data_IF_084720542588
#
_entry.id   IF_084720542588
#
_cell.length_a   1.000
_cell.length_b   1.000
_cell.length_c   1.000
_cell.angle_alpha   90.00
_cell.angle_beta   90.00
_cell.angle_gamma   90.00
#
_symmetry.space_group_name_H-M   'P 1'
#
loop_
_entity.id
_entity.type
_entity.pdbx_description
1 polymer ?
#
# COMPACT_ATOMS: atom_id res chain seq x y z
N UNK A 1 -8.20 -28.01 -34.24
CA UNK A 1 -7.21 -27.88 -33.99
C UNK A 1 -7.46 -27.68 -32.46
N UNK A 2 -7.02 -28.54 -31.90
CA UNK A 2 -7.50 -28.53 -30.21
C UNK A 2 -6.79 -26.30 -29.81
N UNK A 3 -7.70 -26.15 -29.25
CA UNK A 3 -7.35 -24.73 -29.11
C UNK A 3 -6.32 -24.92 -27.97
N UNK A 4 -5.20 -23.67 -28.54
CA UNK A 4 -4.08 -22.97 -27.81
C UNK A 4 -4.69 -21.77 -27.01
N UNK A 5 -4.86 -22.36 -25.99
CA UNK A 5 -5.81 -21.04 -24.83
C UNK A 5 -4.00 -20.80 -24.64
N UNK A 6 -4.16 -18.65 -24.79
CA UNK A 6 -3.15 -18.57 -23.82
C UNK A 6 -2.56 -19.05 -22.49
N UNK A 7 -1.36 -19.45 -22.33
CA UNK A 7 -0.68 -19.89 -20.85
C UNK A 7 -1.23 -18.11 -19.93
N UNK A 8 -1.89 -18.72 -18.62
CA UNK A 8 -1.93 -17.76 -17.64
C UNK A 8 -1.27 -18.05 -16.50
N UNK A 9 -0.31 -16.64 -15.94
CA UNK A 9 0.21 -16.49 -14.95
C UNK A 9 -0.52 -15.41 -13.96
N UNK A 10 -0.45 -16.00 -12.96
CA UNK A 10 -1.63 -14.82 -11.76
C UNK A 10 -0.38 -14.09 -10.95
N UNK A 11 -1.07 -12.94 -10.66
CA UNK A 11 -0.36 -11.75 -9.64
C UNK A 11 -1.22 -12.60 -8.41
N UNK A 12 -0.97 -12.21 -7.19
CA UNK A 12 -1.34 -11.92 -6.06
C UNK A 12 -1.91 -10.56 -5.48
N UNK A 13 -2.93 -10.67 -4.58
CA UNK A 13 -3.16 -9.51 -3.87
C UNK A 13 -3.93 -9.84 -2.43
N UNK A 14 -2.87 -9.35 -1.18
CA UNK A 14 -3.13 -10.05 -0.02
C UNK A 14 -3.75 -8.64 0.67
N UNK A 15 -5.12 -8.33 0.81
CA UNK A 15 -5.95 -7.26 1.80
C UNK A 15 -7.02 -7.55 2.22
N UNK A 16 -7.38 -6.60 3.30
CA UNK A 16 -8.47 -6.71 3.95
C UNK A 16 -9.56 -6.34 2.96
N UNK A 17 -10.23 -7.70 2.70
CA UNK A 17 -11.71 -7.85 1.92
C UNK A 17 -13.10 -7.68 2.67
N UNK A 18 -12.78 -8.28 3.54
CA UNK A 18 -13.58 -8.47 4.91
C UNK A 18 -13.69 -7.45 6.20
N UNK A 19 -14.65 -7.69 6.87
CA UNK A 19 -14.75 -7.00 8.13
C UNK A 19 -14.35 -5.51 8.59
N UNK A 20 -13.80 -4.34 9.15
CA UNK A 20 -13.36 -3.33 9.27
C UNK A 20 -12.73 -2.73 7.90
N UNK A 21 -11.84 -3.46 7.40
CA UNK A 21 -10.85 -3.24 6.02
C UNK A 21 -11.75 -3.56 4.74
N UNK A 22 -13.18 -4.29 4.57
CA UNK A 22 -13.99 -4.38 3.80
C UNK A 22 -14.15 -2.92 2.83
N UNK A 23 -14.50 -1.85 3.25
CA UNK A 23 -14.51 -0.37 2.46
C UNK A 23 -13.36 -0.22 1.52
N UNK A 24 -12.05 -0.33 1.85
CA UNK A 24 -10.77 -0.56 1.27
C UNK A 24 -10.20 -1.57 0.17
N UNK A 25 -10.99 -2.83 0.47
CA UNK A 25 -11.04 -3.79 -0.37
C UNK A 25 -11.71 -3.61 -1.75
N UNK A 26 -13.61 -2.52 -1.11
CA UNK A 26 -14.14 -2.63 -2.70
C UNK A 26 -13.48 -1.19 -3.71
N UNK A 27 -12.53 -0.56 -3.26
CA UNK A 27 -11.43 0.61 -3.32
C UNK A 27 -10.30 -0.18 -4.66
N UNK A 28 -9.69 -1.30 -3.62
CA UNK A 28 -8.49 -1.45 -4.44
C UNK A 28 -9.18 -2.84 -5.35
N UNK A 29 -10.06 -3.67 -5.56
CA UNK A 29 -10.32 -5.05 -5.83
C UNK A 29 -10.58 -4.23 -7.23
N UNK A 30 -11.54 -3.55 -7.98
CA UNK A 30 -11.83 -2.96 -9.32
C UNK A 30 -10.64 -2.64 -9.51
N UNK A 31 -9.56 -1.54 -9.21
CA UNK A 31 -8.14 -0.73 -9.69
C UNK A 31 -7.17 -1.78 -10.16
N UNK A 32 -6.95 -2.73 -9.31
CA UNK A 32 -6.08 -3.85 -10.01
C UNK A 32 -6.57 -4.66 -11.17
N UNK A 33 -7.98 -5.10 -10.88
CA UNK A 33 -8.49 -5.99 -12.06
C UNK A 33 -8.62 -5.14 -13.40
N UNK A 34 -9.03 -3.85 -13.33
CA UNK A 34 -7.97 -3.06 -14.42
C UNK A 34 -7.09 -3.28 -15.28
N UNK A 35 -6.26 -2.84 -14.30
CA UNK A 35 -4.84 -2.99 -14.59
C UNK A 35 -4.92 -4.47 -14.99
N UNK A 36 -5.08 -5.30 -14.74
CA UNK A 36 -4.45 -6.35 -15.60
C UNK A 36 -5.39 -6.62 -16.80
N UNK A 37 -6.68 -6.29 -16.84
CA UNK A 37 -7.40 -6.27 -17.93
C UNK A 37 -6.64 -5.66 -18.95
N UNK A 38 -6.22 -4.47 -18.31
CA UNK A 38 -5.70 -3.56 -19.33
C UNK A 38 -4.54 -4.06 -20.03
N UNK A 39 -3.55 -4.84 -19.39
CA UNK A 39 -2.25 -5.71 -19.81
C UNK A 39 -2.90 -7.00 -20.50
N UNK A 40 -3.76 -7.68 -20.32
CA UNK A 40 -4.37 -9.24 -20.81
C UNK A 40 -4.97 -8.26 -22.35
N UNK A 41 -5.26 -7.18 -22.77
CA UNK A 41 -5.97 -6.28 -24.02
C UNK A 41 -4.38 -5.67 -24.80
N UNK A 42 -3.49 -5.30 -23.95
CA UNK A 42 -2.94 -4.43 -24.39
C UNK A 42 -1.46 -4.74 -25.03
N UNK A 43 -1.55 -6.34 -25.12
CA UNK A 43 -0.77 -7.27 -25.53
C UNK A 43 1.20 -7.10 -25.41
N UNK A 44 1.25 -6.50 -24.20
CA UNK A 44 2.53 -6.38 -23.49
C UNK A 44 2.43 -7.47 -23.11
N UNK A 45 2.14 -8.11 -23.03
CA UNK A 45 2.39 -9.62 -22.03
C UNK A 45 2.24 -11.09 -22.97
N UNK A 46 2.51 -10.33 -24.99
CA UNK A 46 2.69 -11.51 -25.91
C UNK A 46 1.74 -12.62 -25.76
N UNK A 47 2.30 -13.45 -25.47
CA UNK A 47 0.99 -15.33 -25.83
C UNK A 47 0.54 -15.03 -24.28
N UNK A 48 1.04 -14.41 -23.35
CA UNK A 48 0.81 -14.89 -21.82
C UNK A 48 -0.51 -13.84 -21.73
N UNK A 49 -1.39 -14.56 -20.85
CA UNK A 49 -2.26 -13.78 -19.98
C UNK A 49 -1.97 -13.68 -18.29
N UNK A 50 -2.43 -12.67 -17.94
CA UNK A 50 -2.22 -12.57 -15.99
C UNK A 50 -3.99 -12.76 -15.78
N UNK A 51 -3.84 -13.32 -14.52
CA UNK A 51 -4.82 -13.42 -13.68
C UNK A 51 -4.77 -13.16 -12.30
N UNK A 52 -5.91 -12.29 -11.39
CA UNK A 52 -5.64 -12.14 -10.06
C UNK A 52 -6.17 -13.16 -9.29
N UNK A 53 -5.09 -13.31 -8.12
CA UNK A 53 -6.08 -14.16 -7.15
C UNK A 53 -5.81 -13.27 -5.60
N UNK A 54 -6.96 -13.26 -5.24
CA UNK A 54 -7.52 -11.74 -4.09
C UNK A 54 -7.90 -12.65 -2.94
N UNK A 55 -6.78 -12.65 -1.98
CA UNK A 55 -6.85 -13.53 -0.22
C UNK A 55 -7.34 -12.54 1.03
N UNK A 56 -7.94 -12.71 1.34
CA UNK A 56 -8.54 -11.68 2.64
C UNK A 56 -7.75 -11.80 3.62
N UNK A 57 -7.01 -11.42 4.19
CA UNK A 57 -5.85 -11.20 5.43
C UNK A 57 -6.55 -10.76 6.46
N UNK A 58 -7.88 -10.02 6.60
CA UNK A 58 -8.61 -9.41 8.00
C UNK A 58 -7.99 -8.65 9.02
N UNK A 59 -7.26 -7.56 8.24
CA UNK A 59 -6.25 -6.98 9.27
C UNK A 59 -5.70 -8.07 10.10
N UNK A 60 -5.72 -9.01 9.91
CA UNK A 60 -4.74 -9.77 10.96
C UNK A 60 -3.49 -10.51 10.38
N UNK A 61 -2.07 -9.97 11.46
CA UNK A 61 -1.25 -10.68 10.37
C UNK A 61 -0.64 -12.23 10.69
N UNK A 62 -1.70 -12.93 11.05
CA UNK A 62 -1.28 -14.41 11.27
C UNK A 62 -2.03 -14.73 9.60
N UNK A 63 -3.12 -14.19 9.79
CA UNK A 63 -3.94 -14.10 8.43
C UNK A 63 -2.96 -13.89 7.60
N UNK A 64 -2.51 -12.58 7.15
CA UNK A 64 -1.75 -12.69 6.33
C UNK A 64 -0.44 -13.32 5.79
N UNK A 65 -0.10 -13.57 7.21
CA UNK A 65 0.84 -14.96 6.71
C UNK A 65 0.82 -16.30 6.34
N UNK A 66 -0.71 -16.93 6.77
CA UNK A 66 -1.37 -17.77 5.79
C UNK A 66 -1.72 -17.59 4.73
N UNK A 67 -2.20 -16.54 4.16
CA UNK A 67 -2.49 -16.11 2.75
C UNK A 67 -1.20 -16.20 1.92
N UNK A 68 -0.22 -14.72 2.60
CA UNK A 68 1.01 -15.31 1.82
C UNK A 68 1.60 -16.87 1.86
N UNK A 69 1.78 -17.66 2.57
CA UNK A 69 1.98 -19.27 2.25
C UNK A 69 1.00 -20.29 1.29
N UNK A 70 -0.99 -19.72 1.60
CA UNK A 70 -1.11 -20.41 0.92
C UNK A 70 -1.09 -20.13 -0.96
N UNK A 71 -0.94 -18.77 -1.27
CA UNK A 71 -0.12 -18.31 -2.19
C UNK A 71 1.24 -19.00 -2.80
N UNK A 72 2.01 -19.52 -1.59
CA UNK A 72 3.39 -19.90 -2.28
C UNK A 72 3.07 -21.19 -2.95
N UNK A 73 2.02 -21.77 -2.58
CA UNK A 73 1.74 -23.24 -3.02
C UNK A 73 1.11 -23.31 -4.56
N UNK A 74 1.47 -21.87 -5.40
CA UNK A 74 0.91 -22.16 -6.35
C UNK A 74 1.85 -21.78 -7.71
N UNK A 75 2.18 -22.62 -8.21
CA UNK A 75 3.13 -23.04 -9.30
C UNK A 75 3.09 -21.74 -10.46
N UNK A 76 2.21 -21.23 -10.56
CA UNK A 76 1.61 -20.54 -11.35
C UNK A 76 1.73 -18.68 -10.86
N UNK A 77 1.79 -18.26 -9.63
CA UNK A 77 1.99 -16.86 -8.76
C UNK A 77 3.41 -16.86 -9.07
N UNK A 78 3.60 -15.73 -9.71
CA UNK A 78 4.81 -14.97 -10.39
C UNK A 78 4.75 -13.57 -9.16
N UNK A 79 4.02 -12.74 -8.63
CA UNK A 79 4.59 -11.88 -7.74
C UNK A 79 2.86 -11.58 -6.71
N UNK A 80 3.52 -10.68 -5.55
CA UNK A 80 2.40 -10.15 -5.18
C UNK A 80 2.21 -8.73 -5.00
N UNK A 81 0.89 -8.25 -4.67
CA UNK A 81 0.76 -7.16 -4.44
C UNK A 81 -0.39 -6.90 -2.85
N UNK A 82 0.60 -5.66 -2.08
CA UNK A 82 0.07 -5.84 -0.42
C UNK A 82 1.04 -6.37 0.53
N UNK A 83 0.91 -6.95 1.42
CA UNK A 83 -0.62 -6.11 2.24
C UNK A 83 -0.37 -4.35 2.24
N UNK A 84 -1.64 -4.30 2.95
CA UNK A 84 -2.19 -2.77 3.31
C UNK A 84 -1.48 -2.33 4.23
N UNK A 85 -1.39 -2.72 5.28
CA UNK A 85 -0.77 -2.52 7.11
C UNK A 85 0.65 -2.66 7.07
N UNK A 86 1.68 -1.96 7.85
CA UNK A 86 2.89 -2.69 7.80
C UNK A 86 2.76 -4.51 8.93
N UNK A 87 2.06 -4.33 10.10
CA UNK A 87 2.08 -5.70 10.35
C UNK A 87 1.51 -6.22 9.32
N UNK A 88 0.86 -6.70 9.12
CA UNK A 88 0.46 -7.23 7.55
C UNK A 88 1.18 -7.62 6.86
N UNK A 89 1.82 -6.33 6.46
CA UNK A 89 2.73 -7.17 5.14
C UNK A 89 4.59 -7.66 5.97
N UNK A 90 4.61 -7.22 7.17
CA UNK A 90 5.77 -7.77 8.09
C UNK A 90 5.91 -9.52 8.59
N UNK A 91 4.46 -9.50 8.48
CA UNK A 91 4.28 -10.93 8.39
C UNK A 91 4.50 -12.26 7.33
N UNK A 92 3.89 -10.89 5.99
CA UNK A 92 3.14 -11.76 4.35
C UNK A 92 4.54 -11.97 4.15
N UNK A 93 5.78 -10.74 4.51
CA UNK A 93 7.25 -10.67 4.01
C UNK A 93 8.41 -11.93 4.15
N UNK A 94 8.23 -12.36 4.75
CA UNK A 94 9.07 -14.03 4.92
C UNK A 94 8.60 -14.90 4.12
N UNK A 95 7.44 -15.24 4.46
CA UNK A 95 6.82 -16.13 3.57
C UNK A 95 6.67 -16.52 2.15
N UNK A 96 6.66 -15.40 1.32
CA UNK A 96 7.21 -14.77 -0.25
C UNK A 96 8.46 -14.79 -0.61
N UNK A 97 8.99 -14.58 0.21
CA UNK A 97 10.43 -14.25 -0.21
C UNK A 97 10.97 -15.79 0.41
N UNK A 98 11.05 -16.55 1.02
CA UNK A 98 11.60 -18.22 1.54
C UNK A 98 11.27 -18.85 -0.11
N UNK A 99 9.83 -18.46 -0.46
CA UNK A 99 9.08 -18.85 -1.62
C UNK A 99 9.81 -18.48 -3.33
N UNK A 100 10.59 -17.45 -2.75
CA UNK A 100 11.35 -16.58 -4.09
C UNK A 100 10.37 -15.86 -4.83
N UNK A 101 9.03 -15.54 -4.05
CA UNK A 101 8.18 -14.62 -4.83
C UNK A 101 8.35 -13.51 -4.71
N UNK A 102 8.49 -12.40 -5.68
CA UNK A 102 8.53 -11.22 -5.56
C UNK A 102 7.07 -10.28 -4.71
N UNK A 103 7.41 -9.72 -3.83
CA UNK A 103 6.41 -8.95 -3.05
C UNK A 103 6.45 -7.17 -3.47
N UNK A 104 5.33 -6.54 -3.88
CA UNK A 104 5.27 -5.49 -3.95
C UNK A 104 4.71 -4.77 -2.25
N UNK A 105 5.21 -4.45 -1.60
CA UNK A 105 4.57 -4.10 0.00
C UNK A 105 3.89 -2.89 -0.49
N UNK A 106 2.66 -2.67 -0.28
CA UNK A 106 1.85 -0.88 -0.25
C UNK A 106 1.85 -0.32 1.35
N UNK A 107 2.53 -1.02 2.03
CA UNK A 107 2.89 -0.45 3.75
C UNK A 107 4.16 -0.32 3.76
N UNK A 108 4.91 0.46 4.80
CA UNK A 108 6.52 0.39 5.14
C UNK A 108 7.21 -0.45 5.74
N UNK A 109 8.25 -1.28 4.99
CA UNK A 109 9.04 -2.49 5.87
C UNK A 109 9.74 -2.38 6.09
N UNK A 110 10.14 -2.54 7.35
CA UNK A 110 11.87 -2.37 7.94
C UNK A 110 12.22 -3.32 7.24
N UNK A 111 14.17 -2.64 6.76
CA UNK A 111 14.81 -3.57 6.03
C UNK A 111 14.02 -5.20 5.27
N UNK A 112 13.43 -4.78 3.99
CA UNK A 112 12.80 -5.66 3.30
C UNK A 112 14.08 -7.07 2.76
N UNK A 113 13.61 -8.15 3.17
CA UNK A 113 14.74 -9.35 2.43
C UNK A 113 14.51 -8.94 0.77
N UNK A 114 15.83 -10.14 0.00
CA UNK A 114 15.93 -9.87 -1.43
C UNK A 114 14.67 -10.51 -2.05
N UNK A 115 14.02 -9.85 -3.02
CA UNK A 115 12.73 -10.38 -3.74
C UNK A 115 11.41 -9.29 -2.76
N UNK A 116 12.13 -8.42 -1.95
CA UNK A 116 10.76 -7.72 -1.12
C UNK A 116 10.73 -6.25 -1.35
N UNK A 117 9.85 -5.05 -1.82
CA UNK A 117 10.04 -4.34 -2.14
C UNK A 117 8.64 -3.40 -1.53
N UNK A 118 9.13 -1.96 -1.54
CA UNK A 118 7.69 -1.25 -1.24
C UNK A 118 7.78 -0.61 -1.77
N UNK A 119 6.34 0.58 -1.66
CA UNK A 119 5.72 1.52 -2.50
C UNK A 119 5.65 2.62 -1.54
N UNK A 120 6.00 2.53 -0.35
CA UNK A 120 6.53 3.27 0.22
C UNK A 120 7.80 3.94 0.82
N UNK A 121 8.17 5.16 1.07
CA UNK A 121 9.66 5.26 1.64
C UNK A 121 9.71 4.78 2.97
N UNK A 122 11.61 4.37 3.27
CA UNK A 122 12.00 3.79 4.36
C UNK A 122 11.84 4.39 5.84
N UNK A 123 11.19 3.94 6.55
CA UNK A 123 10.56 3.70 7.77
C UNK A 123 11.16 5.27 8.97
N UNK A 124 12.95 5.35 8.25
CA UNK A 124 13.18 6.40 9.14
C UNK A 124 13.10 8.10 8.50
N UNK A 125 13.15 8.07 7.26
CA UNK A 125 12.49 8.63 6.41
C UNK A 125 11.03 9.52 6.89
N UNK A 126 9.66 8.29 6.69
CA UNK A 126 8.64 8.53 7.17
C UNK A 126 9.08 8.92 8.81
N UNK A 127 9.44 8.47 9.84
CA UNK A 127 9.85 9.29 11.14
C UNK A 127 10.43 10.93 11.02
N UNK A 128 11.00 10.69 10.21
CA UNK A 128 11.41 12.11 10.06
C UNK A 128 10.65 13.26 9.38
N UNK A 129 10.11 12.85 9.03
CA UNK A 129 9.08 13.66 8.13
C UNK A 129 7.78 13.83 8.93
N UNK A 130 7.50 12.72 10.08
CA UNK A 130 6.25 12.90 11.07
C UNK A 130 7.06 13.61 12.02
N UNK A 131 8.47 14.16 12.27
CA UNK A 131 8.63 14.71 13.60
C UNK A 131 9.11 15.96 13.02
N UNK A 132 9.73 16.85 11.62
CA UNK A 132 9.65 17.92 10.91
C UNK A 132 8.13 18.59 10.90
N UNK A 133 7.15 17.80 10.55
CA UNK A 133 5.52 18.01 11.13
C UNK A 133 5.07 18.71 12.21
N UNK A 134 5.73 17.68 13.03
CA UNK A 134 5.22 17.73 14.32
C UNK A 134 5.68 18.82 15.22
N UNK A 135 7.13 19.56 14.76
CA UNK A 135 7.44 20.15 14.92
C UNK A 135 7.30 21.69 14.06
N UNK A 136 6.90 21.80 13.09
CA UNK A 136 6.09 22.85 12.06
C UNK A 136 4.94 23.36 13.18
N UNK A 137 4.28 22.46 13.66
CA UNK A 137 2.60 22.31 14.36
C UNK A 137 2.98 22.95 15.57
N UNK A 138 4.24 22.42 16.42
CA UNK A 138 4.56 22.84 17.02
C UNK A 138 4.62 24.70 18.32
N UNK A 139 5.54 24.75 16.54
CA UNK A 139 6.01 26.09 16.31
C UNK A 139 4.43 27.15 16.22
N UNK A 140 3.74 26.47 15.10
CA UNK A 140 2.43 27.27 15.22
C UNK A 140 1.46 27.36 16.35
N UNK A 141 1.96 27.11 17.64
CA UNK A 141 1.04 26.94 18.64
C UNK A 141 0.17 25.41 19.01
N UNK A 142 0.04 24.72 18.05
CA UNK A 142 -0.87 23.66 18.26
C UNK A 142 0.17 22.86 18.89
N UNK A 143 -0.92 22.41 20.12
CA UNK A 143 0.09 21.17 20.64
C UNK A 143 -0.86 19.78 19.73
N UNK A 144 0.51 19.04 19.92
CA UNK A 144 0.87 17.60 19.08
C UNK A 144 1.05 16.65 19.66
N UNK A 145 0.28 15.46 19.15
CA UNK A 145 0.46 14.04 19.31
C UNK A 145 0.94 13.14 18.58
N UNK A 146 2.22 12.73 18.40
CA UNK A 146 2.32 11.61 16.92
C UNK A 146 2.44 10.06 17.62
N UNK A 147 1.68 9.17 16.18
CA UNK A 147 1.44 8.08 16.79
C UNK A 147 1.83 6.99 16.10
N UNK A 148 2.33 6.20 16.41
CA UNK A 148 2.83 5.01 15.90
C UNK A 148 2.30 3.60 16.01
N UNK A 149 1.49 3.51 16.25
CA UNK A 149 0.44 2.48 15.93
C UNK A 149 -0.89 2.26 14.94
N UNK A 150 -1.32 1.16 14.57
CA UNK A 150 -2.45 1.31 13.70
C UNK A 150 -3.38 2.39 13.84
N UNK A 151 -4.30 2.30 12.85
CA UNK A 151 -5.64 3.02 12.54
C UNK A 151 -6.40 2.94 13.68
N UNK A 152 -6.72 1.18 13.67
CA UNK A 152 -7.87 1.14 15.06
C UNK A 152 -7.65 1.39 16.48
N UNK A 153 -6.25 0.97 16.91
CA UNK A 153 -5.61 1.16 18.02
C UNK A 153 -6.12 2.96 18.66
N UNK A 154 -5.64 3.59 17.20
CA UNK A 154 -5.59 5.11 17.33
C UNK A 154 -7.07 5.98 17.73
N UNK A 155 -7.88 5.28 16.58
CA UNK A 155 -9.59 5.67 16.95
C UNK A 155 -9.88 5.45 18.58
N UNK A 156 -9.14 4.13 18.79
CA UNK A 156 -10.22 3.87 20.06
C UNK A 156 -9.36 4.97 21.29
N UNK A 157 -7.57 5.12 21.03
CA UNK A 157 -7.41 6.31 21.93
C UNK A 157 -7.36 8.11 21.47
N UNK A 158 -7.90 7.87 20.48
CA UNK A 158 -8.04 9.24 19.92
C UNK A 158 -9.27 9.71 20.90
N UNK A 159 -10.77 9.21 20.41
CA UNK A 159 -12.10 8.80 21.54
C UNK A 159 -11.62 9.18 22.36
N UNK A 160 -10.93 8.06 23.34
CA UNK A 160 -10.67 8.42 24.95
C UNK A 160 -9.99 9.62 25.47
N UNK A 161 -9.20 9.72 24.29
CA UNK A 161 -8.54 11.66 24.81
C UNK A 161 -9.08 12.85 24.75
N UNK A 162 -10.01 12.89 23.30
CA UNK A 162 -10.68 13.48 23.27
C UNK A 162 -12.04 14.12 24.47
N UNK A 163 -12.49 12.68 24.83
CA UNK A 163 -13.11 12.81 26.05
C UNK A 163 -12.63 13.02 27.46
N UNK A 164 -11.20 13.71 27.28
CA UNK A 164 -10.57 13.66 28.36
C UNK A 164 -10.47 15.57 28.15
N UNK A 165 -10.52 15.84 27.25
CA UNK A 165 -10.35 17.48 26.77
C UNK A 165 -9.37 17.46 26.13
N UNK A 166 -8.90 16.59 25.50
CA UNK A 166 -7.62 16.61 24.57
C UNK A 166 -7.89 17.37 23.13
N UNK A 167 -7.39 18.59 23.20
CA UNK A 167 -7.28 19.65 21.84
C UNK A 167 -6.40 19.67 20.56
N UNK A 168 -5.38 18.60 20.85
CA UNK A 168 -4.01 18.86 20.12
C UNK A 168 -4.28 17.36 18.63
N UNK A 169 -3.55 18.53 17.83
CA UNK A 169 -3.45 17.57 16.62
C UNK A 169 -2.73 16.12 17.13
N UNK A 170 -3.29 15.19 16.56
CA UNK A 170 -2.48 13.87 16.16
C UNK A 170 -1.85 13.63 14.56
N UNK A 171 -0.83 13.13 15.04
CA UNK A 171 0.15 12.72 13.54
C UNK A 171 0.45 11.40 13.74
N UNK A 172 0.07 10.51 12.63
CA UNK A 172 0.92 10.00 12.21
C UNK A 172 1.11 9.25 11.16
N UNK A 173 1.90 7.93 10.42
CA UNK A 173 2.62 7.15 9.76
C UNK A 173 1.32 7.02 8.25
N UNK A 174 1.86 6.32 7.67
CA UNK A 174 1.02 5.28 6.80
C UNK A 174 0.44 4.58 7.02
N UNK A 175 -0.01 3.99 8.32
CA UNK A 175 -0.84 3.02 9.15
C UNK A 175 -2.10 3.81 9.83
N UNK A 176 -1.82 4.84 9.96
CA UNK A 176 -2.98 5.75 10.99
C UNK A 176 -4.05 6.26 9.72
N UNK A 177 -3.44 6.69 7.94
CA UNK A 177 -4.27 6.87 7.23
C UNK A 177 -5.07 6.23 6.69
N UNK A 178 -6.01 5.37 7.47
CA UNK A 178 -7.07 4.59 6.70
C UNK A 178 -8.40 4.81 7.49
N UNK A 179 -9.33 4.79 6.39
CA UNK A 179 -10.60 4.89 6.22
C UNK A 179 -11.72 4.30 7.56
N UNK A 180 -10.73 3.05 7.87
CA UNK A 180 -11.27 3.18 9.07
C UNK A 180 -10.85 3.94 10.55
N UNK A 181 -10.26 4.48 10.76
CA UNK A 181 -9.72 5.38 11.40
C UNK A 181 -11.32 6.34 11.69
N UNK A 182 -11.49 7.01 10.78
CA UNK A 182 -12.61 7.80 10.46
C UNK A 182 -14.08 7.27 10.55
N UNK A 183 -14.11 6.31 10.31
CA UNK A 183 -15.12 5.31 10.67
C UNK A 183 -15.74 4.93 12.06
N UNK A 184 -14.33 4.70 12.93
CA UNK A 184 -14.34 4.53 14.25
C UNK A 184 -14.64 5.61 14.90
N UNK A 185 -13.63 7.04 14.96
CA UNK A 185 -13.34 7.61 15.44
C UNK A 185 -14.56 8.67 15.70
N UNK A 186 -15.42 8.85 14.46
CA UNK A 186 -16.09 10.04 14.18
C UNK A 186 -15.40 10.70 14.52
N UNK A 187 -15.89 12.20 14.62
CA UNK A 187 -15.86 13.46 14.82
C UNK A 187 -14.69 13.51 15.88
N UNK A 188 -14.14 12.91 16.60
CA UNK A 188 -13.14 12.50 17.01
C UNK A 188 -11.83 12.47 16.36
N UNK A 189 -11.65 12.05 15.02
CA UNK A 189 -11.08 12.15 13.72
C UNK A 189 -10.39 13.23 13.37
N UNK A 190 -11.31 14.74 13.67
CA UNK A 190 -11.22 15.84 13.21
C UNK A 190 -9.89 16.30 13.30
N UNK A 191 -9.40 17.00 12.52
CA UNK A 191 -8.14 17.51 12.72
C UNK A 191 -6.69 16.81 12.55
N UNK A 192 -7.19 15.21 12.43
CA UNK A 192 -5.82 14.55 12.44
C UNK A 192 -4.81 14.36 11.24
N UNK A 193 -4.37 14.16 11.33
CA UNK A 193 -2.79 13.99 10.23
C UNK A 193 -2.53 12.90 9.63
N UNK A 194 -2.01 12.71 8.67
CA UNK A 194 -1.25 11.65 8.25
C UNK A 194 -0.94 11.58 7.28
N UNK A 195 0.40 11.31 7.05
CA UNK A 195 1.60 11.22 5.81
C UNK A 195 1.14 9.54 5.49
N UNK A 196 0.95 9.80 3.85
CA UNK A 196 0.54 8.58 3.34
C UNK A 196 1.64 8.19 2.29
N UNK A 197 2.19 7.11 2.09
CA UNK A 197 2.73 6.58 0.77
C UNK A 197 1.98 7.00 -0.16
N UNK A 198 2.87 7.74 -1.13
CA UNK A 198 2.60 8.11 -2.31
C UNK A 198 3.47 7.89 -3.65
N UNK A 199 3.26 7.07 -4.92
CA UNK A 199 3.90 6.96 -5.92
C UNK A 199 4.54 7.97 -6.28
N UNK A 200 5.48 8.46 -6.96
CA UNK A 200 5.90 9.90 -7.18
C UNK A 200 5.67 10.26 -8.98
N UNK A 201 4.93 9.16 -9.48
CA UNK A 201 4.84 9.45 -10.97
C UNK A 201 3.41 8.49 -10.94
N UNK A 202 2.34 9.35 -11.31
CA UNK A 202 1.02 8.94 -12.19
C UNK A 202 0.40 10.17 -11.46
N UNK A 203 -0.87 10.14 -12.30
CA UNK A 203 -2.00 11.04 -12.37
C UNK A 203 -2.63 11.45 -11.36
N UNK A 204 -2.32 13.05 -10.94
CA UNK A 204 -2.67 13.67 -9.13
C UNK A 204 -4.22 13.48 -9.71
N UNK A 205 -4.78 12.59 -10.09
CA UNK A 205 -6.43 12.87 -10.21
C UNK A 205 -6.97 12.77 -8.60
N UNK A 206 -7.07 14.05 -8.41
CA UNK A 206 -7.94 14.59 -6.90
C UNK A 206 -8.50 14.28 -6.94
N UNK A 207 -9.49 13.24 -7.58
CA UNK A 207 -10.87 12.01 -6.91
C UNK A 207 -10.59 10.92 -6.67
N UNK A 208 -9.04 10.67 -6.72
CA UNK A 208 -8.87 9.07 -6.11
C UNK A 208 -8.31 9.01 -4.90
N UNK A 209 -8.94 8.43 -3.94
CA UNK A 209 -7.71 7.98 -2.63
C UNK A 209 -6.74 7.15 -2.72
N UNK A 210 -6.27 7.85 -1.82
CA UNK A 210 -4.67 7.28 -1.16
C UNK A 210 -4.23 6.02 -1.98
N UNK A 211 -5.20 4.89 -1.40
CA UNK A 211 -5.01 3.76 -1.62
C UNK A 211 -5.60 2.92 -2.85
N UNK A 212 -6.27 3.79 -3.78
CA UNK A 212 -6.53 3.37 -4.97
C UNK A 212 -5.54 3.78 -5.79
N UNK A 213 -4.82 5.07 -5.48
CA UNK A 213 -3.49 5.60 -6.06
C UNK A 213 -2.01 4.50 -6.17
N UNK A 214 -1.98 3.97 -4.64
CA UNK A 214 -1.24 3.03 -4.59
C UNK A 214 -1.54 2.06 -4.89
N UNK A 215 -2.60 1.40 -5.25
CA UNK A 215 -3.02 -0.06 -5.88
C UNK A 215 -2.93 -0.17 -6.95
N UNK A 216 -3.14 1.43 -7.70
CA UNK A 216 -3.31 1.36 -9.04
C UNK A 216 -1.90 1.39 -9.74
N UNK A 217 -0.59 2.03 -8.88
CA UNK A 217 0.59 2.29 -9.00
C UNK A 217 0.86 0.67 -8.93
N UNK A 218 0.85 0.16 -7.82
CA UNK A 218 1.63 -1.06 -7.81
C UNK A 218 1.15 -2.13 -8.81
N UNK A 219 0.13 -1.74 -8.99
CA UNK A 219 -0.67 -2.67 -10.60
C UNK A 219 0.27 -2.99 -11.42
N UNK A 220 0.64 -1.60 -11.78
CA UNK A 220 1.01 -1.18 -13.14
C UNK A 220 2.58 -1.75 -12.72
N UNK A 221 3.18 -1.62 -11.75
CA UNK A 221 4.57 -1.63 -12.05
C UNK A 221 4.80 -3.23 -11.89
N UNK A 222 3.96 -4.07 -11.45
CA UNK A 222 3.80 -5.54 -11.70
C UNK A 222 3.56 -6.10 -12.80
N UNK A 223 2.74 -5.30 -13.54
CA UNK A 223 2.47 -5.60 -14.98
C UNK A 223 3.64 -5.56 -15.82
N UNK A 224 4.46 -4.34 -15.94
CA UNK A 224 5.51 -3.64 -16.49
C UNK A 224 6.70 -4.43 -16.68
N UNK A 225 6.87 -5.41 -14.56
CA UNK A 225 7.98 -5.97 -14.47
C UNK A 225 7.61 -7.10 -14.95
N UNK A 226 6.63 -8.09 -15.62
CA UNK A 226 6.09 -9.06 -15.56
C UNK A 226 6.49 -8.77 -17.45
N UNK A 227 6.08 -7.61 -18.20
CA UNK A 227 6.35 -7.66 -19.56
C UNK A 227 7.67 -7.83 -19.67
N UNK A 228 8.34 -7.23 -18.75
CA UNK A 228 9.90 -6.60 -18.94
C UNK A 228 10.63 -8.40 -18.92
N UNK A 229 10.34 -8.89 -17.91
CA UNK A 229 10.29 -10.31 -18.21
C UNK A 229 10.09 -11.23 -19.12
N UNK A 230 9.15 -11.16 -19.69
CA UNK A 230 9.12 -11.80 -20.70
C UNK A 230 9.77 -11.44 -21.78
N UNK A 231 9.59 -10.38 -22.24
CA UNK A 231 10.78 -9.67 -22.93
C UNK A 231 12.05 -9.98 -23.28
N UNK A 232 12.73 -9.96 -21.97
CA UNK A 232 14.32 -10.41 -21.85
C UNK A 232 14.29 -11.49 -21.92
N UNK A 233 13.15 -12.74 -21.74
CA UNK A 233 13.48 -13.96 -21.15
C UNK A 233 12.52 -15.29 -22.06
N UNK A 234 11.65 -14.14 -23.04
CA UNK A 234 10.57 -15.28 -23.15
C UNK A 234 9.87 -15.94 -22.43
N UNK A 235 9.27 -16.27 -21.14
CA UNK A 235 8.78 -16.85 -20.51
C UNK A 235 8.94 -15.87 -19.02
N UNK A 236 7.42 -15.86 -18.62
CA UNK A 236 7.37 -15.37 -17.08
C UNK A 236 8.49 -16.05 -15.99
N UNK A 237 8.71 -15.54 -15.27
CA UNK A 237 9.58 -16.23 -13.43
C UNK A 237 9.92 -15.60 -12.85
N UNK A 238 9.35 -15.79 -11.75
CA UNK A 238 9.77 -15.01 -10.19
C UNK A 238 10.99 -14.55 -10.14
N UNK A 239 11.86 -14.88 -10.43
CA UNK A 239 13.39 -14.47 -10.58
C UNK A 239 13.63 -13.03 -11.21
N UNK A 240 13.29 -13.15 -12.63
CA UNK A 240 13.05 -11.71 -13.93
C UNK A 240 12.11 -10.82 -12.87
N UNK A 241 10.63 -11.51 -12.97
CA UNK A 241 10.39 -10.43 -12.50
C UNK A 241 10.96 -9.74 -11.02
N UNK A 242 11.04 -10.32 -10.04
CA UNK A 242 12.23 -9.14 -9.11
C UNK A 242 13.16 -8.78 -9.84
N UNK A 243 13.93 -9.21 -10.29
CA UNK A 243 15.32 -8.54 -11.22
C UNK A 243 14.56 -7.23 -11.97
N UNK A 244 12.98 -7.23 -12.47
CA UNK A 244 12.78 -6.16 -13.37
C UNK A 244 12.17 -5.60 -12.52
N UNK A 245 12.00 -5.61 -11.27
CA UNK A 245 11.25 -4.91 -9.83
C UNK A 245 12.59 -4.02 -9.18
N UNK A 246 13.36 -5.01 -8.76
CA UNK A 246 14.74 -4.19 -8.47
C UNK A 246 15.60 -3.11 -9.84
N UNK A 247 15.02 -3.52 -10.68
CA UNK A 247 15.80 -2.17 -11.85
C UNK A 247 14.56 -1.21 -11.84
N UNK A 248 13.55 -1.04 -11.25
CA UNK A 248 12.63 -0.13 -11.09
C UNK A 248 12.74 0.50 -9.99
N UNK A 249 13.49 1.35 -9.52
CA UNK A 249 13.36 2.51 -8.13
C UNK A 249 11.72 2.99 -8.41
N UNK A 250 10.27 2.46 -8.08
CA UNK A 250 9.69 3.11 -7.65
C UNK A 250 10.18 4.70 -6.53
N UNK A 251 10.13 5.67 -7.64
CA UNK A 251 9.95 6.93 -6.68
C UNK A 251 9.04 7.01 -5.90
N UNK A 252 9.37 6.94 -4.33
CA UNK A 252 8.30 6.75 -2.88
C UNK A 252 8.30 8.24 -2.60
N UNK A 253 7.23 8.69 -2.25
CA UNK A 253 7.01 10.03 -1.30
C UNK A 253 5.99 9.62 -0.19
N UNK A 254 5.41 10.96 0.39
CA UNK A 254 4.90 10.99 1.32
C UNK A 254 3.71 12.59 0.83
N UNK A 255 2.65 12.01 1.18
CA UNK A 255 1.55 12.90 1.02
C UNK A 255 1.03 13.14 2.19
N UNK A 256 0.70 14.57 2.38
CA UNK A 256 0.21 14.58 3.21
C UNK A 256 -1.38 14.54 3.47
N UNK A 257 -2.42 14.55 4.69
CA UNK A 257 -3.59 13.93 4.65
C UNK A 257 -3.94 14.94 5.89
N UNK A 258 -4.97 15.26 6.25
CA UNK A 258 -5.76 16.17 7.02
C UNK A 258 -7.25 15.44 7.16
N UNK A 259 -7.98 15.06 7.95
CA UNK A 259 -9.77 14.83 8.68
C UNK A 259 -10.11 16.20 8.23
N UNK A 260 -10.75 16.73 7.53
CA UNK A 260 -11.45 17.59 7.46
C UNK A 260 -13.04 16.76 6.84
N UNK A 261 -14.00 17.67 7.94
CA UNK A 261 -15.22 17.38 7.78
C UNK A 261 -15.73 15.74 7.33
N UNK A 262 -14.91 15.01 7.95
CA UNK A 262 -14.78 13.12 8.22
C UNK A 262 -14.57 12.88 6.93
N UNK A 263 -13.18 13.26 6.12
CA UNK A 263 -12.32 13.08 5.10
C UNK A 263 -10.93 13.05 5.33
N UNK A 264 -10.42 12.44 4.41
CA UNK A 264 -9.04 12.60 4.41
C UNK A 264 -8.79 13.80 3.20
N UNK A 265 -8.68 14.89 3.46
CA UNK A 265 -8.25 15.90 2.63
C UNK A 265 -6.44 16.18 2.31
N UNK A 266 -5.82 15.97 1.21
CA UNK A 266 -4.52 16.50 0.55
C UNK A 266 -4.56 17.70 1.72
N UNK A 267 -3.51 17.68 2.51
CA UNK A 267 -2.46 19.40 2.48
C UNK A 267 -1.09 19.50 1.70
N UNK A 268 -0.98 20.61 1.29
CA UNK A 268 0.13 21.05 0.91
C UNK A 268 0.88 21.34 2.02
N UNK A 269 1.99 20.91 2.50
CA UNK A 269 3.15 21.48 3.58
C UNK A 269 3.44 22.23 2.53
N UNK A 270 3.81 23.46 3.24
CA UNK A 270 4.25 24.90 2.63
C UNK A 270 5.55 24.38 2.99
N UNK A 271 6.63 24.37 1.60
CA UNK A 271 7.73 24.28 1.67
C UNK A 271 8.38 26.02 2.22
N UNK A 272 9.17 25.54 3.74
CA UNK A 272 10.03 26.99 4.01
C UNK A 272 10.57 27.68 2.64
N UNK A 273 9.93 28.88 2.40
CA UNK A 273 10.81 29.58 1.19
C UNK A 273 12.28 29.97 2.16
N UNK A 274 13.39 29.35 1.29
CA UNK A 274 14.51 29.14 2.13
C UNK A 274 14.82 30.86 1.94
N UNK A 275 15.49 31.40 2.74
CA UNK A 275 16.01 32.70 2.61
C UNK A 275 17.05 32.82 2.00
#
# INVERSE_FOLDING_TARGET
MPGDAAPVVKIGLIGPFEGLGRPLGYELLPVVKAALAEANDGGQLGRYRVALVALNDDLDPQTAAAQAHALAQDPDLIAVLGPWTSATAAAAAPMLAQAGIPLLATAPLSAPSTGIYTLCPDPEEIYAALEAEAERLATAGSVTRVYAGDAAAAADDLIRWRVAGGEDVLIGGPDLARAWLIDQAGVAAEGTRAAVCTPAVGTTDGALSPAVRLATAGAQTLVDALAADITAHGRPTRAGVSAALAGHSVQTGLTWYQVEDGQWVEVKLQEESSP
#
